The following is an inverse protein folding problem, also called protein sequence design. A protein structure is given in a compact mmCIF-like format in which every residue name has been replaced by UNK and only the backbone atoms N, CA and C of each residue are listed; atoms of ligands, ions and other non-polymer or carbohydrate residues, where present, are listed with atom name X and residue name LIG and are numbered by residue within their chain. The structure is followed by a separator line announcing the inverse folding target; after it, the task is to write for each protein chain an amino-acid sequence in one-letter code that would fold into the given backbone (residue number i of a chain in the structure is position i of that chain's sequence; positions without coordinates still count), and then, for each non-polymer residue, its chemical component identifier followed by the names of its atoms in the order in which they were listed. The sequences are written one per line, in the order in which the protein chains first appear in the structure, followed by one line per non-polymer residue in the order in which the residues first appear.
data_IF_133286810433
#
_entry.id   IF_133286810433
#
_cell.length_a   1.000
_cell.length_b   1.000
_cell.length_c   1.000
_cell.angle_alpha   90.00
_cell.angle_beta   90.00
_cell.angle_gamma   90.00
#
_symmetry.space_group_name_H-M   'P 1'
#
loop_
_entity.id
_entity.type
_entity.pdbx_description
1 polymer ?
#
# COMPACT_ATOMS: atom_id res chain seq x y z
N UNK A 1 21.21 -0.54 4.41
CA UNK A 1 19.67 -0.86 4.28
C UNK A 1 18.65 -0.03 5.20
N UNK A 2 17.86 0.70 4.85
CA UNK A 2 16.91 1.06 5.94
C UNK A 2 15.66 0.36 5.32
N UNK A 3 14.72 0.47 6.63
CA UNK A 3 13.49 -0.51 6.38
C UNK A 3 12.37 0.82 6.99
N UNK A 4 11.32 1.01 6.07
CA UNK A 4 10.64 1.99 6.27
C UNK A 4 9.05 1.37 6.55
N UNK A 5 8.72 2.15 7.64
CA UNK A 5 6.92 1.64 7.46
C UNK A 5 5.90 2.32 6.90
N UNK A 6 5.03 1.73 6.61
CA UNK A 6 3.47 2.08 5.66
C UNK A 6 3.32 3.20 6.32
N UNK A 7 2.93 3.22 7.43
CA UNK A 7 2.50 4.54 8.30
C UNK A 7 3.32 5.91 8.24
N UNK A 8 5.23 5.63 7.55
CA UNK A 8 5.66 6.77 7.99
C UNK A 8 5.61 7.16 5.94
N UNK A 9 5.00 6.81 5.21
CA UNK A 9 4.49 7.25 3.90
C UNK A 9 3.41 8.00 3.85
N UNK A 10 2.70 8.76 3.33
CA UNK A 10 1.97 10.03 3.36
C UNK A 10 1.77 10.11 1.67
N UNK A 11 0.51 9.83 1.36
CA UNK A 11 0.01 9.81 -0.04
C UNK A 11 -0.92 10.76 -0.16
N UNK A 12 -0.39 11.73 -1.12
CA UNK A 12 -1.44 13.11 -1.53
C UNK A 12 -2.69 12.81 -2.60
N UNK A 13 -3.47 13.42 -2.78
CA UNK A 13 -4.70 13.48 -3.49
C UNK A 13 -4.31 13.20 -4.76
N UNK A 14 -4.26 11.57 -5.93
CA UNK A 14 -3.47 12.33 -7.11
C UNK A 14 -2.24 11.13 -7.35
N UNK A 15 -1.43 11.13 -6.17
CA UNK A 15 -0.60 10.01 -6.18
C UNK A 15 -0.84 9.02 -6.11
N UNK A 16 -0.06 7.92 -6.56
CA UNK A 16 0.24 6.54 -6.49
C UNK A 16 1.26 5.83 -5.93
N UNK A 17 1.26 4.83 -4.93
CA UNK A 17 2.46 4.38 -4.72
C UNK A 17 2.61 2.64 -5.28
N UNK A 18 3.48 2.35 -5.99
CA UNK A 18 3.70 0.72 -5.94
C UNK A 18 4.22 -0.20 -5.50
N UNK A 19 4.06 -1.01 -5.33
CA UNK A 19 4.55 -1.95 -4.24
C UNK A 19 5.35 -3.20 -5.45
N UNK A 20 6.71 -3.66 -4.85
CA UNK A 20 6.83 -4.33 -6.19
C UNK A 20 7.46 -5.49 -5.08
N UNK A 21 7.38 -6.83 -5.96
CA UNK A 21 8.23 -8.25 -4.82
C UNK A 21 6.75 -8.05 -3.54
N UNK A 22 5.41 -7.89 -3.70
CA UNK A 22 4.89 -8.29 -2.82
C UNK A 22 3.77 -9.59 -3.20
N UNK A 23 3.95 -10.97 -1.70
CA UNK A 23 3.01 -11.80 -2.52
C UNK A 23 1.97 -11.60 -1.38
N UNK A 24 1.12 -12.26 -1.76
CA UNK A 24 -0.62 -11.99 -1.07
C UNK A 24 -0.60 -12.29 -0.09
N UNK A 25 0.08 -12.75 1.10
CA UNK A 25 0.19 -12.44 2.59
C UNK A 25 1.04 -11.45 3.08
N UNK A 26 1.89 -11.06 2.26
CA UNK A 26 2.54 -9.69 2.91
C UNK A 26 1.24 -8.14 2.04
N UNK A 27 0.65 -8.31 0.91
CA UNK A 27 -0.23 -7.52 0.18
C UNK A 27 -2.00 -7.53 1.54
N UNK A 28 -1.99 -9.01 2.02
CA UNK A 28 -3.12 -8.33 3.19
C UNK A 28 -2.71 -7.76 4.55
N UNK A 29 -1.00 -8.26 4.79
CA UNK A 29 -0.92 -7.53 6.24
C UNK A 29 -0.53 -5.95 5.78
N UNK A 30 0.23 -5.33 4.39
CA UNK A 30 -0.43 -4.15 3.96
C UNK A 30 -2.08 -3.58 3.79
N UNK A 31 -2.95 -4.31 4.02
CA UNK A 31 -4.01 -3.52 3.45
C UNK A 31 -4.96 -3.66 5.15
N UNK A 32 -4.29 -4.45 5.75
CA UNK A 32 -4.87 -4.45 7.51
C UNK A 32 -3.97 -3.29 8.22
N UNK A 33 -2.83 -3.15 8.21
CA UNK A 33 -1.92 -1.89 8.75
C UNK A 33 -2.77 -0.15 7.86
N UNK A 34 -3.20 -0.50 6.45
CA UNK A 34 -3.59 0.62 6.01
C UNK A 34 -4.66 0.81 6.52
N UNK A 35 -5.57 0.36 7.07
CA UNK A 35 -6.93 0.30 8.14
C UNK A 35 -7.41 1.30 8.65
N UNK A 36 -8.43 1.62 8.90
CA UNK A 36 -9.14 2.64 9.33
C UNK A 36 -8.72 4.40 9.66
N UNK A 37 -7.56 4.50 9.30
CA UNK A 37 -6.95 6.16 9.16
C UNK A 37 -6.65 6.65 7.44
N UNK A 38 -6.82 5.54 6.83
CA UNK A 38 -6.76 6.28 5.43
C UNK A 38 -7.65 5.93 4.05
N UNK A 39 -8.89 7.30 3.58
CA UNK A 39 -9.45 6.85 2.65
C UNK A 39 -8.32 6.21 1.19
N UNK A 40 -7.41 5.12 1.71
CA UNK A 40 -6.70 5.00 0.38
C UNK A 40 -7.61 4.02 -0.13
N UNK A 41 -8.07 3.81 -1.67
CA UNK A 41 -9.21 2.91 -2.33
C UNK A 41 -7.67 2.43 -2.73
N UNK A 42 -7.34 1.09 -2.16
CA UNK A 42 -6.10 -0.17 -3.01
C UNK A 42 -7.10 -0.94 -3.74
N UNK A 43 -6.95 -0.38 -5.26
CA UNK A 43 -7.59 -0.90 -6.82
C UNK A 43 -6.71 -1.66 -7.81
N UNK A 44 -7.44 -3.17 -7.54
CA UNK A 44 -6.90 -3.95 -8.09
C UNK A 44 -6.46 -3.53 -9.78
N UNK A 45 -5.48 -3.37 -10.27
CA UNK A 45 -5.30 -2.52 -11.73
C UNK A 45 -3.98 -4.07 -12.30
N UNK A 46 -5.04 -4.98 -12.77
CA UNK A 46 -4.93 -6.23 -13.54
C UNK A 46 -4.51 -6.02 -15.10
N UNK A 47 -3.47 -5.46 -15.57
CA UNK A 47 -3.27 -5.17 -16.88
C UNK A 47 -3.06 -6.51 -17.84
N UNK A 48 -4.20 -6.88 -18.18
CA UNK A 48 -4.37 -7.30 -19.27
C UNK A 48 -4.11 -7.02 -20.69
#
# INVERSE_FOLDING_TARGET
MVTLQLRQMVVYPGEKINFQDVDWDKFEAIVAELGDRRASRIAYFDRV
#
